data_IF_105245181386
#
_entry.id   IF_105245181386
#
_cell.length_a   1.000
_cell.length_b   1.000
_cell.length_c   1.000
_cell.angle_alpha   90.00
_cell.angle_beta   90.00
_cell.angle_gamma   90.00
#
_symmetry.space_group_name_H-M   'P 1'
#
loop_
_entity.id
_entity.type
_entity.pdbx_description
1 polymer ?
#
# COMPACT_ATOMS: atom_id res chain seq x y z
N UNK A 1 28.82 0.60 -17.29
CA UNK A 1 27.80 0.29 -17.33
C UNK A 1 26.76 0.10 -16.04
N UNK A 2 25.95 0.85 -15.89
CA UNK A 2 25.02 0.78 -14.47
C UNK A 2 24.80 -0.28 -14.39
N UNK A 3 24.97 -0.71 -13.02
CA UNK A 3 24.58 -2.48 -12.36
C UNK A 3 23.19 -1.89 -11.53
N UNK A 4 22.49 -1.95 -12.43
CA UNK A 4 20.71 -1.84 -12.01
C UNK A 4 20.58 -2.70 -10.82
N UNK A 5 21.02 -2.62 -9.85
CA UNK A 5 20.86 -3.22 -8.05
C UNK A 5 19.33 -3.78 -8.31
N UNK A 6 18.84 -4.81 -8.43
CA UNK A 6 17.46 -5.63 -8.58
C UNK A 6 16.69 -4.91 -7.15
N UNK A 7 15.79 -4.35 -7.42
CA UNK A 7 15.29 -3.74 -6.17
C UNK A 7 14.35 -4.79 -5.61
N UNK A 8 14.16 -5.15 -4.29
CA UNK A 8 13.50 -6.16 -3.24
C UNK A 8 12.28 -5.61 -3.25
N UNK A 9 11.17 -6.04 -3.86
CA UNK A 9 9.96 -5.68 -3.67
C UNK A 9 8.96 -6.95 -3.21
N UNK A 10 7.68 -6.95 -2.61
CA UNK A 10 6.59 -8.25 -2.32
C UNK A 10 6.52 -8.52 -4.14
N UNK A 11 6.58 -7.99 -4.89
CA UNK A 11 6.37 -8.75 -6.48
C UNK A 11 7.94 -9.29 -6.77
N UNK A 12 8.77 -9.29 -6.26
CA UNK A 12 10.14 -9.45 -6.51
C UNK A 12 10.14 -11.11 -6.77
N UNK A 13 10.49 -12.26 -7.95
CA UNK A 13 10.56 -13.37 -7.86
C UNK A 13 11.30 -14.02 -7.60
N UNK A 14 11.00 -15.02 -6.30
CA UNK A 14 11.87 -15.68 -5.81
C UNK A 14 13.57 -16.25 -6.03
N UNK A 15 13.16 -17.00 -7.63
CA UNK A 15 14.50 -17.37 -8.61
C UNK A 15 14.91 -16.06 -9.01
N UNK A 16 14.60 -14.63 -9.41
CA UNK A 16 15.58 -13.82 -10.02
C UNK A 16 16.23 -13.02 -8.64
N UNK A 17 15.59 -13.20 -7.35
CA UNK A 17 16.38 -12.64 -6.30
C UNK A 17 17.56 -13.65 -5.90
N UNK A 18 17.18 -14.95 -5.79
CA UNK A 18 18.57 -15.61 -5.52
C UNK A 18 19.47 -15.69 -6.63
N UNK A 19 19.73 -15.59 -7.98
CA UNK A 19 20.24 -15.71 -8.87
C UNK A 19 21.14 -14.25 -8.93
N UNK A 20 20.25 -12.85 -8.66
CA UNK A 20 20.66 -11.90 -8.20
C UNK A 20 21.81 -11.93 -6.78
N UNK A 21 21.42 -12.61 -5.92
CA UNK A 21 21.94 -12.36 -4.62
C UNK A 21 21.69 -13.63 -3.79
N UNK A 22 22.69 -14.40 -4.43
CA UNK A 22 23.10 -16.16 -4.42
C UNK A 22 23.26 -15.80 -2.40
N UNK A 23 23.76 -15.25 -1.85
CA UNK A 23 23.57 -15.36 -0.07
C UNK A 23 22.62 -15.06 0.30
N UNK A 24 21.43 -14.42 -0.46
CA UNK A 24 19.76 -14.31 0.22
C UNK A 24 19.18 -15.76 0.28
N UNK A 25 19.70 -16.67 -0.17
CA UNK A 25 18.94 -17.73 -0.18
C UNK A 25 19.02 -18.63 1.24
N UNK A 26 20.21 -18.45 1.93
CA UNK A 26 19.56 -19.57 2.91
C UNK A 26 19.33 -17.99 4.37
N UNK A 27 19.32 -16.92 4.04
CA UNK A 27 18.43 -16.01 4.44
C UNK A 27 17.16 -16.32 4.61
N UNK A 28 16.50 -16.24 3.41
CA UNK A 28 14.93 -16.63 3.05
C UNK A 28 14.46 -18.22 3.28
N UNK A 29 15.62 -19.05 3.17
CA UNK A 29 15.37 -20.12 3.91
C UNK A 29 14.66 -20.27 5.61
N UNK A 30 15.87 -19.84 6.53
CA UNK A 30 15.90 -19.71 7.71
C UNK A 30 14.97 -18.59 7.64
N UNK A 31 14.11 -17.85 7.52
CA UNK A 31 12.79 -17.05 7.87
C UNK A 31 11.57 -17.49 7.34
N UNK A 32 11.78 -18.23 6.36
CA UNK A 32 10.07 -18.98 5.39
C UNK A 32 11.31 -20.71 5.36
N UNK A 33 10.57 -21.21 6.19
CA UNK A 33 11.21 -23.10 6.57
C UNK A 33 10.29 -23.69 5.47
N UNK A 34 9.37 -23.84 5.06
CA UNK A 34 9.32 -24.07 4.05
C UNK A 34 9.52 -23.97 2.71
N UNK A 35 10.71 -23.24 2.05
CA UNK A 35 11.04 -22.82 1.11
C UNK A 35 12.88 -23.75 1.15
N UNK A 36 12.77 -24.53 1.99
CA UNK A 36 14.27 -25.08 1.91
C UNK A 36 14.18 -26.32 0.96
N UNK A 37 12.68 -26.54 0.72
CA UNK A 37 13.10 -27.58 -1.10
C UNK A 37 13.80 -26.97 -2.24
N UNK A 38 13.30 -25.25 -2.60
CA UNK A 38 14.31 -24.51 -3.34
C UNK A 38 15.71 -25.23 -3.94
N UNK A 39 16.04 -25.38 -2.46
CA UNK A 39 17.75 -26.21 -2.71
C UNK A 39 17.71 -27.40 -3.76
N UNK A 40 16.81 -27.42 -4.39
CA UNK A 40 16.39 -29.13 -5.06
C UNK A 40 16.10 -28.39 -6.67
N UNK A 41 17.03 -28.46 -7.59
CA UNK A 41 17.17 -27.93 -8.87
C UNK A 41 16.16 -28.08 -9.43
N UNK A 42 15.04 -29.09 -9.14
CA UNK A 42 13.72 -28.85 -9.98
C UNK A 42 12.44 -28.42 -9.47
N UNK A 43 12.70 -28.16 -8.15
CA UNK A 43 11.84 -26.77 -7.58
C UNK A 43 12.05 -25.66 -7.81
N UNK A 44 13.62 -25.62 -7.45
CA UNK A 44 13.78 -23.95 -8.34
C UNK A 44 13.58 -23.93 -9.56
N UNK A 45 13.55 -24.46 -10.20
CA UNK A 45 13.26 -24.35 -11.92
C UNK A 45 11.43 -24.56 -12.17
N UNK A 46 10.89 -24.65 -10.82
CA UNK A 46 9.45 -24.84 -11.42
C UNK A 46 8.43 -23.76 -10.54
N UNK A 47 8.88 -23.99 -9.28
CA UNK A 47 8.25 -23.03 -8.19
C UNK A 47 8.55 -21.54 -8.21
N UNK A 48 9.90 -21.50 -7.96
CA UNK A 48 11.17 -20.60 -7.58
C UNK A 48 11.04 -19.61 -9.12
N UNK A 49 10.49 -20.23 -9.78
CA UNK A 49 10.68 -19.28 -11.33
C UNK A 49 8.95 -18.55 -11.04
N UNK A 50 7.79 -18.95 -10.54
CA UNK A 50 7.29 -18.25 -10.61
C UNK A 50 6.33 -17.66 -9.13
N UNK A 51 7.16 -17.97 -8.06
CA UNK A 51 6.73 -17.22 -6.63
C UNK A 51 7.75 -16.29 -6.56
N UNK A 52 6.39 -14.93 -5.99
CA UNK A 52 7.11 -14.17 -5.52
C UNK A 52 7.39 -14.25 -4.13
N UNK A 53 7.83 -13.04 -3.56
CA UNK A 53 8.10 -12.80 -1.92
C UNK A 53 7.23 -12.77 -1.11
N UNK A 54 5.98 -12.17 -2.12
CA UNK A 54 5.12 -11.86 -1.28
C UNK A 54 4.02 -13.39 -0.99
N UNK A 55 4.27 -14.51 -2.11
CA UNK A 55 4.00 -15.83 -2.22
C UNK A 55 4.27 -16.80 -1.35
N UNK A 56 5.76 -16.34 -1.12
CA UNK A 56 6.77 -17.16 -0.24
C UNK A 56 6.07 -16.74 1.30
N UNK A 57 5.88 -14.99 1.38
CA UNK A 57 5.41 -15.11 2.84
C UNK A 57 4.18 -15.94 3.32
N UNK A 58 3.08 -15.93 2.39
CA UNK A 58 1.98 -16.20 2.90
C UNK A 58 2.23 -17.81 3.05
N UNK A 59 3.16 -18.89 1.96
CA UNK A 59 3.25 -19.86 2.36
C UNK A 59 3.83 -20.27 3.59
N UNK A 60 4.65 -19.59 3.51
CA UNK A 60 5.48 -19.56 4.81
C UNK A 60 4.90 -18.80 6.42
N UNK A 61 3.94 -18.50 6.16
CA UNK A 61 2.93 -17.95 6.88
C UNK A 61 3.82 -16.83 8.40
N UNK A 62 4.55 -15.90 7.65
CA UNK A 62 5.24 -14.62 7.72
C UNK A 62 4.73 -13.39 6.95
N UNK A 63 4.93 -12.12 8.15
CA UNK A 63 4.75 -10.72 7.56
C UNK A 63 5.59 -10.60 6.01
N UNK A 64 5.17 -10.12 5.12
CA UNK A 64 5.34 -9.90 4.17
C UNK A 64 6.55 -8.71 3.72
N UNK A 65 6.21 -7.07 5.04
CA UNK A 65 7.11 -6.48 5.05
C UNK A 65 8.15 -7.04 5.67
N UNK A 66 8.26 -7.74 7.20
CA UNK A 66 9.08 -8.07 7.46
C UNK A 66 10.07 -9.00 6.82
N UNK A 67 9.71 -10.12 5.76
CA UNK A 67 10.64 -10.53 5.34
C UNK A 67 11.34 -9.50 3.95
N UNK A 68 10.85 -8.83 3.61
CA UNK A 68 11.14 -7.95 2.18
C UNK A 68 12.81 -6.84 3.04
N UNK A 69 12.54 -6.33 4.69
CA UNK A 69 12.95 -5.54 5.52
C UNK A 69 14.26 -6.48 5.44
N UNK A 70 14.31 -7.65 5.95
CA UNK A 70 15.13 -8.30 6.40
C UNK A 70 16.46 -8.45 5.26
N UNK A 71 15.29 -9.29 3.81
CA UNK A 71 16.49 -9.31 2.46
C UNK A 71 17.35 -8.27 2.15
N UNK A 72 15.77 -6.86 2.24
CA UNK A 72 16.96 -5.37 1.96
C UNK A 72 18.00 -4.95 3.20
N UNK A 73 18.20 -4.80 4.10
CA UNK A 73 18.94 -4.59 5.26
C UNK A 73 20.57 -5.54 4.79
N UNK A 74 20.31 -7.05 4.24
CA UNK A 74 21.27 -7.59 4.02
C UNK A 74 22.37 -7.32 2.36
N UNK A 75 21.47 -6.60 1.34
CA UNK A 75 22.13 -6.05 0.17
C UNK A 75 22.21 -4.48 0.44
N UNK A 76 21.83 -3.98 1.88
CA UNK A 76 22.20 -2.25 1.63
C UNK A 76 21.32 -1.76 0.80
N UNK A 77 19.95 -2.24 1.01
CA UNK A 77 18.70 -1.40 0.22
C UNK A 77 18.17 -0.67 1.31
N UNK A 78 17.75 0.34 0.88
CA UNK A 78 16.59 1.03 1.88
C UNK A 78 15.07 0.42 2.67
N UNK A 79 14.77 1.14 3.71
CA UNK A 79 13.84 -0.23 4.50
C UNK A 79 12.46 0.27 3.52
N UNK A 80 12.02 -1.41 3.54
CA UNK A 80 11.02 -1.47 2.94
C UNK A 80 9.52 -1.22 3.59
N UNK A 81 9.68 -0.37 4.04
CA UNK A 81 7.94 0.22 4.60
C UNK A 81 7.12 -0.37 3.53
N UNK A 82 5.86 -1.62 3.30
CA UNK A 82 4.92 -1.74 2.67
C UNK A 82 3.74 -0.49 2.80
N UNK A 83 4.33 0.92 3.75
CA UNK A 83 3.57 1.82 3.13
C UNK A 83 4.12 2.49 1.85
N UNK A 84 4.66 1.61 0.70
CA UNK A 84 4.47 1.93 -0.59
C UNK A 84 3.24 2.26 -0.70
N UNK A 85 2.45 1.50 0.02
CA UNK A 85 0.78 1.98 -0.55
C UNK A 85 0.44 3.00 1.08
N UNK A 86 0.74 2.90 1.92
CA UNK A 86 0.89 3.75 2.91
C UNK A 86 1.69 5.30 2.85
N UNK A 87 2.43 5.27 1.90
CA UNK A 87 2.53 6.68 1.46
C UNK A 87 1.38 7.97 0.77
N UNK A 88 0.24 6.83 0.07
CA UNK A 88 -1.08 7.59 -0.43
C UNK A 88 -1.61 7.87 0.65
N UNK A 89 -1.85 6.97 2.04
CA UNK A 89 -2.67 7.64 3.03
C UNK A 89 -2.01 8.31 3.79
N UNK A 90 -2.54 9.61 3.82
CA UNK A 90 -1.83 10.63 5.16
C UNK A 90 -2.89 10.84 6.15
N UNK A 91 -2.33 10.25 7.29
CA UNK A 91 -3.07 10.33 8.59
C UNK A 91 -2.44 11.82 9.27
N UNK A 92 -1.12 12.26 9.51
CA UNK A 92 -0.63 13.74 9.35
C UNK A 92 -1.78 14.71 9.26
N UNK A 93 -1.91 16.10 9.99
CA UNK A 93 -2.24 16.75 9.83
C UNK A 93 -1.62 17.59 8.98
N UNK A 94 -2.04 17.89 7.82
CA UNK A 94 -1.36 18.71 6.81
C UNK A 94 -1.58 20.56 7.02
N UNK A 95 -0.55 20.82 6.68
CA UNK A 95 -0.67 22.64 6.31
C UNK A 95 -1.73 23.28 6.03
N UNK A 96 -2.32 22.89 4.96
CA UNK A 96 -3.23 23.43 4.21
C UNK A 96 -4.58 22.91 4.71
N UNK A 97 -4.33 22.02 6.16
CA UNK A 97 -6.11 22.23 6.93
C UNK A 97 -6.37 23.74 7.49
N UNK A 98 -7.96 23.93 6.98
CA UNK A 98 -8.35 24.79 7.52
C UNK A 98 -9.56 24.45 7.43
N UNK A 99 -10.38 24.13 8.33
CA UNK A 99 -11.57 23.72 9.02
C UNK A 99 -12.77 25.13 8.02
N UNK A 100 -12.14 26.50 8.01
CA UNK A 100 -12.99 27.56 7.25
C UNK A 100 -13.37 27.30 5.53
N UNK A 101 -12.14 26.16 5.08
CA UNK A 101 -11.75 26.13 3.75
C UNK A 101 -12.99 24.37 3.70
N UNK A 102 -13.41 24.30 4.55
CA UNK A 102 -14.77 23.03 3.92
C UNK A 102 -15.94 23.25 3.78
N UNK A 103 -16.22 23.37 2.41
CA UNK A 103 -17.02 23.98 1.48
C UNK A 103 -18.33 23.02 1.60
N UNK A 104 -18.00 21.64 1.65
CA UNK A 104 -19.08 20.62 1.21
C UNK A 104 -18.74 19.36 2.33
N UNK A 105 -19.86 18.91 2.83
CA UNK A 105 -19.82 17.51 3.91
C UNK A 105 -20.55 16.34 3.26
N UNK A 106 -20.04 15.19 3.33
CA UNK A 106 -20.80 13.97 2.94
C UNK A 106 -20.74 12.90 3.57
N UNK A 107 -21.60 12.30 4.65
CA UNK A 107 -21.57 11.44 5.12
C UNK A 107 -22.37 10.38 4.61
N UNK A 108 -21.18 9.48 4.25
CA UNK A 108 -21.57 8.09 3.35
C UNK A 108 -21.73 6.60 4.67
N UNK A 109 -21.72 6.92 5.88
CA UNK A 109 -22.14 5.53 6.58
C UNK A 109 -23.69 5.21 6.44
N UNK A 110 -24.81 5.92 6.58
CA UNK A 110 -26.48 5.29 5.88
C UNK A 110 -26.36 4.31 4.39
N UNK A 111 -25.36 5.21 3.90
CA UNK A 111 -25.86 4.54 1.96
C UNK A 111 -24.61 2.90 2.26
N UNK A 112 -23.31 3.08 3.06
CA UNK A 112 -22.79 2.05 3.06
C UNK A 112 -23.47 0.38 3.78
N UNK A 113 -24.35 1.48 5.03
CA UNK A 113 -24.92 0.47 6.11
C UNK A 113 -26.05 -0.34 4.88
N UNK A 114 -26.56 -0.03 3.87
CA UNK A 114 -27.61 -0.03 3.33
C UNK A 114 -27.30 -0.74 2.36
N UNK A 115 -26.00 -0.90 1.78
CA UNK A 115 -25.52 -1.84 1.08
C UNK A 115 -24.94 -0.75 -0.84
N UNK A 116 -25.23 0.49 -0.21
CA UNK A 116 -25.09 1.56 -1.54
C UNK A 116 -23.53 1.23 -1.69
N UNK A 117 -23.41 2.43 -2.62
CA UNK A 117 -21.79 2.36 -3.10
C UNK A 117 -21.51 4.16 -3.44
N UNK A 118 -21.09 4.66 -2.42
CA UNK A 118 -21.42 6.44 -2.83
C UNK A 118 -20.35 7.05 -3.66
N UNK A 119 -19.46 6.50 -4.43
CA UNK A 119 -18.37 6.39 -5.37
C UNK A 119 -19.06 7.28 -6.20
N UNK A 120 -19.65 6.82 -7.14
CA UNK A 120 -19.90 8.28 -7.91
C UNK A 120 -20.49 9.83 -7.58
N UNK A 121 -20.97 9.72 -6.50
CA UNK A 121 -21.15 10.80 -5.97
C UNK A 121 -20.34 11.46 -5.40
N UNK A 122 -19.18 10.84 -4.43
CA UNK A 122 -18.22 11.18 -4.49
C UNK A 122 -17.35 12.01 -5.49
N UNK A 123 -16.77 11.20 -6.56
CA UNK A 123 -15.73 11.79 -7.28
C UNK A 123 -16.84 12.94 -8.31
N UNK A 124 -18.25 13.04 -8.26
CA UNK A 124 -18.89 14.05 -9.29
C UNK A 124 -18.47 15.55 -8.06
N UNK A 125 -18.85 14.91 -7.09
CA UNK A 125 -18.45 16.71 -5.78
C UNK A 125 -16.56 17.20 -6.10
N UNK A 126 -15.72 15.98 -6.10
CA UNK A 126 -14.52 16.17 -5.93
C UNK A 126 -13.77 16.91 -7.15
N UNK A 127 -14.82 16.34 -8.21
CA UNK A 127 -14.47 17.19 -9.99
C UNK A 127 -15.34 18.38 -9.44
N UNK A 128 -16.16 18.96 -8.86
CA UNK A 128 -16.59 20.45 -8.73
C UNK A 128 -16.18 21.25 -7.57
N UNK A 129 -15.34 20.53 -6.95
CA UNK A 129 -14.43 20.91 -5.83
C UNK A 129 -13.99 22.20 -6.37
N UNK A 130 -14.03 23.22 -5.99
CA UNK A 130 -13.46 24.81 -5.88
C UNK A 130 -11.67 24.69 -5.56
N UNK A 131 -10.93 25.91 -6.38
CA UNK A 131 -9.97 25.30 -5.97
C UNK A 131 -9.69 25.83 -4.67
N UNK A 132 -8.38 25.89 -3.90
CA UNK A 132 -8.64 26.44 -2.50
C UNK A 132 -9.65 26.05 -1.40
N UNK A 133 -10.10 25.18 -1.17
CA UNK A 133 -11.47 24.74 -0.86
C UNK A 133 -11.12 22.71 -0.57
N UNK A 134 -11.91 22.19 0.83
CA UNK A 134 -11.90 21.08 1.50
C UNK A 134 -13.31 20.87 0.47
N UNK A 135 -12.98 18.90 0.74
CA UNK A 135 -14.36 18.59 0.75
C UNK A 135 -14.50 17.23 1.50
N UNK A 136 -15.00 17.15 3.06
CA UNK A 136 -14.96 16.52 3.86
C UNK A 136 -16.25 15.05 3.82
N UNK A 137 -15.53 13.77 3.63
CA UNK A 137 -16.13 12.63 3.43
C UNK A 137 -16.31 11.84 4.55
N UNK A 138 -17.32 11.40 5.22
CA UNK A 138 -17.31 10.93 6.21
C UNK A 138 -17.65 8.75 6.17
N UNK A 139 -16.53 8.22 6.51
CA UNK A 139 -17.39 6.81 6.06
C UNK A 139 -17.24 5.55 7.50
N UNK A 140 -17.76 5.11 7.54
CA UNK A 140 -17.59 3.82 8.61
C UNK A 140 -16.08 2.89 8.33
N UNK A 141 -15.77 3.09 7.42
CA UNK A 141 -14.26 1.98 6.99
C UNK A 141 -13.41 3.18 5.94
N UNK A 142 -12.34 2.65 5.72
CA UNK A 142 -11.27 3.23 4.98
C UNK A 142 -11.40 3.21 3.55
N UNK A 143 -12.22 4.52 2.43
CA UNK A 143 -12.50 3.92 1.21
C UNK A 143 -10.81 3.97 0.31
N UNK A 144 -10.14 3.29 0.15
CA UNK A 144 -8.90 3.19 -0.19
C UNK A 144 -9.37 3.43 -2.11
N UNK A 145 -10.05 3.46 -2.47
CA UNK A 145 -10.45 3.23 -4.07
C UNK A 145 -10.97 4.67 -4.36
N UNK A 146 -11.44 5.51 -3.38
CA UNK A 146 -11.77 6.86 -3.54
C UNK A 146 -10.78 7.86 -3.17
N UNK A 147 -9.96 7.59 -2.45
CA UNK A 147 -8.36 8.32 -1.78
C UNK A 147 -7.17 7.97 -3.46
N UNK A 148 -7.35 6.70 -3.74
CA UNK A 148 -6.43 6.63 -5.00
C UNK A 148 -6.93 7.06 -6.23
N UNK A 149 -8.73 7.21 -6.07
CA UNK A 149 -8.81 7.83 -7.53
C UNK A 149 -8.57 9.48 -7.14
N UNK A 150 -9.01 10.30 -5.61
CA UNK A 150 -8.61 11.66 -5.75
C UNK A 150 -7.38 12.11 -6.42
N UNK A 151 -6.20 11.25 -6.12
CA UNK A 151 -4.79 11.27 -6.58
C UNK A 151 -4.86 11.50 -7.69
N UNK A 152 -5.30 10.64 -8.65
CA UNK A 152 -5.40 10.80 -9.99
C UNK A 152 -6.16 11.86 -10.54
N UNK A 153 -6.85 12.37 -9.98
CA UNK A 153 -7.72 13.62 -10.23
C UNK A 153 -6.66 14.80 -9.77
N UNK A 154 -5.35 15.12 -9.36
CA UNK A 154 -4.61 15.87 -8.28
C UNK A 154 -4.94 16.78 -6.96
N UNK A 155 -5.76 15.79 -6.54
CA UNK A 155 -6.72 16.58 -4.98
C UNK A 155 -6.00 15.80 -4.09
N UNK A 156 -5.21 16.47 -3.19
CA UNK A 156 -4.45 16.36 -1.74
C UNK A 156 -5.90 15.47 -0.70
N UNK A 157 -5.16 14.99 0.37
CA UNK A 157 -5.50 14.42 1.44
C UNK A 157 -5.52 14.20 2.40
N UNK A 158 -5.91 14.16 3.27
CA UNK A 158 -5.80 14.21 4.82
C UNK A 158 -7.31 13.17 5.31
N UNK A 159 -6.48 12.25 6.08
CA UNK A 159 -7.36 11.32 6.72
C UNK A 159 -7.55 11.36 8.72
N UNK A 160 -8.41 11.53 9.16
CA UNK A 160 -8.42 11.14 10.78
C UNK A 160 -9.32 10.25 11.26
N UNK A 161 -8.64 9.53 11.59
CA UNK A 161 -9.59 8.00 12.29
C UNK A 161 -10.10 8.29 14.13
N UNK A 162 -11.51 8.10 13.74
CA UNK A 162 -11.85 8.11 15.08
C UNK A 162 -12.17 6.99 16.20
N UNK A 163 -11.86 6.81 17.32
CA UNK A 163 -11.93 5.41 17.81
C UNK A 163 -13.32 4.49 18.21
N UNK A 164 -13.94 4.54 17.09
CA UNK A 164 -15.06 4.01 16.91
C UNK A 164 -15.64 3.13 15.04
N UNK A 165 -13.76 3.02 14.20
CA UNK A 165 -14.28 2.67 13.01
C UNK A 165 -14.87 4.09 12.23
N UNK A 166 -14.69 5.26 12.57
CA UNK A 166 -15.16 6.18 11.70
C UNK A 166 -13.91 7.35 10.97
N UNK A 167 -14.34 7.40 9.73
CA UNK A 167 -12.99 8.04 9.33
C UNK A 167 -13.60 9.08 8.77
N UNK A 168 -12.92 10.25 9.06
CA UNK A 168 -13.07 11.28 8.44
C UNK A 168 -12.16 11.72 7.08
N UNK A 169 -12.35 11.71 6.04
CA UNK A 169 -11.27 11.94 4.78
C UNK A 169 -11.41 13.17 4.24
N UNK A 170 -10.82 14.31 4.45
CA UNK A 170 -10.48 15.70 3.90
C UNK A 170 -9.94 15.27 2.23
N UNK A 171 -10.61 16.30 1.30
CA UNK A 171 -10.01 16.11 0.27
C UNK A 171 -10.03 17.31 -0.18
N UNK A 172 -8.54 17.97 -0.55
CA UNK A 172 -8.25 19.47 -0.99
C UNK A 172 -7.86 19.49 -2.48
N UNK A 173 -8.44 21.05 -2.84
CA UNK A 173 -7.77 21.02 -4.52
C UNK A 173 -7.13 22.04 -4.48
N UNK A 174 -5.74 22.17 -4.96
CA UNK A 174 -4.55 23.25 -4.98
C UNK A 174 -5.44 23.76 -6.16
#
# INVERSE_FOLDING_TARGET
MKNEKLIITPKTKVLNLIETYPKLEDILISYVPAFKKLKSPILRNTVAKIASLQQAAIVGKVNVSDLINILRKEVGQDFFNQSSEKNIYNFTEPNWYDQKLITQTFNAKEMLENGEQPVNQVITDLKKLNKNTIYQLIAPFLPAPLIEKSLSLKISHWIVEEKKELFNIYFYKE
#
